data_IF_063963929409
#
_entry.id   IF_063963929409
#
_cell.length_a   1.000
_cell.length_b   1.000
_cell.length_c   1.000
_cell.angle_alpha   90.00
_cell.angle_beta   90.00
_cell.angle_gamma   90.00
#
_symmetry.space_group_name_H-M   'P 1'
#
loop_
_entity.id
_entity.type
_entity.pdbx_description
1 polymer ?
#
# COMPACT_ATOMS: atom_id res chain seq x y z
N UNK A 1 -3.03 -19.19 12.25
CA UNK A 1 -3.88 -18.11 13.11
C UNK A 1 -4.67 -17.41 12.19
N UNK A 2 -6.51 -17.55 12.45
CA UNK A 2 -7.09 -16.62 11.63
C UNK A 2 -7.96 -15.41 12.91
N UNK A 3 -8.06 -14.37 12.65
CA UNK A 3 -8.79 -13.68 13.63
C UNK A 3 -10.29 -12.88 13.02
N UNK A 4 -10.85 -12.69 13.91
CA UNK A 4 -12.03 -12.13 13.27
C UNK A 4 -12.06 -10.91 13.41
N UNK A 5 -12.92 -9.93 12.64
CA UNK A 5 -13.16 -8.06 13.41
C UNK A 5 -14.49 -7.87 13.36
N UNK A 6 -15.25 -7.25 13.33
CA UNK A 6 -16.54 -6.62 13.82
C UNK A 6 -16.22 -5.33 13.17
N UNK A 7 -17.34 -5.07 11.89
CA UNK A 7 -17.30 -3.69 11.97
C UNK A 7 -18.86 -3.37 11.64
N UNK A 8 -19.18 -2.06 12.54
CA UNK A 8 -20.49 -1.59 12.37
C UNK A 8 -20.64 -0.91 11.23
N UNK A 9 -21.85 -1.17 9.86
CA UNK A 9 -22.21 -0.27 8.90
C UNK A 9 -23.62 -0.13 9.43
N UNK A 10 -23.46 1.40 8.75
CA UNK A 10 -25.01 1.66 8.31
C UNK A 10 -25.70 1.17 7.07
N UNK A 11 -26.48 1.79 6.83
CA UNK A 11 -27.41 0.97 5.90
C UNK A 11 -27.21 1.29 4.81
N UNK A 12 -26.77 3.01 4.26
CA UNK A 12 -26.02 2.79 3.09
C UNK A 12 -24.64 2.51 3.27
N UNK A 13 -23.88 2.59 4.33
CA UNK A 13 -22.18 2.15 3.87
C UNK A 13 -22.27 0.69 3.30
N UNK A 14 -23.57 -0.36 3.86
CA UNK A 14 -23.64 -2.10 3.57
C UNK A 14 -23.85 -1.64 2.55
N UNK A 15 -24.79 -0.88 2.01
CA UNK A 15 -25.38 -0.81 0.60
C UNK A 15 -24.41 -0.42 -0.65
N UNK A 16 -23.74 0.45 -0.50
CA UNK A 16 -22.80 0.68 -1.17
C UNK A 16 -21.06 -0.46 -1.08
N UNK A 17 -20.87 -0.88 -0.21
CA UNK A 17 -19.72 -2.05 0.04
C UNK A 17 -20.50 -3.06 -0.42
N UNK A 18 -21.40 -3.77 -0.28
CA UNK A 18 -22.18 -4.52 -1.36
C UNK A 18 -22.34 -4.39 -2.89
N UNK A 19 -22.64 -3.37 -3.09
CA UNK A 19 -22.88 -3.06 -4.89
C UNK A 19 -21.47 -3.07 -5.30
N UNK A 20 -20.52 -2.57 -4.70
CA UNK A 20 -19.11 -2.91 -5.13
C UNK A 20 -18.29 -3.78 -5.33
N UNK A 21 -18.44 -4.80 -4.05
CA UNK A 21 -17.77 -6.02 -4.29
C UNK A 21 -18.53 -7.08 -5.17
N UNK A 22 -19.52 -6.74 -5.15
CA UNK A 22 -20.47 -7.61 -6.51
C UNK A 22 -19.81 -6.72 -8.12
N UNK A 23 -20.18 -5.65 -7.98
CA UNK A 23 -19.66 -5.08 -9.42
C UNK A 23 -18.02 -5.74 -9.62
N UNK A 24 -17.35 -5.40 -8.82
CA UNK A 24 -16.22 -5.88 -9.16
C UNK A 24 -15.83 -7.73 -8.91
N UNK A 25 -16.31 -9.06 -8.61
CA UNK A 25 -16.64 -9.67 -8.55
C UNK A 25 -16.06 -10.27 -7.48
N UNK A 26 -15.96 -9.46 -6.05
CA UNK A 26 -15.20 -10.14 -5.29
C UNK A 26 -16.06 -9.75 -3.65
N UNK A 27 -15.72 -10.57 -2.76
CA UNK A 27 -16.12 -10.56 -1.63
C UNK A 27 -16.25 -9.53 -0.64
N UNK A 28 -16.77 -8.98 0.31
CA UNK A 28 -16.75 -7.72 1.40
C UNK A 28 -15.68 -8.10 1.76
N UNK A 29 -15.28 -8.89 2.50
CA UNK A 29 -14.10 -9.27 2.99
C UNK A 29 -12.78 -9.45 2.51
N UNK A 30 -12.65 -9.45 1.31
CA UNK A 30 -11.44 -9.81 -0.02
C UNK A 30 -11.51 -7.71 -0.33
N UNK A 31 -12.58 -7.12 -0.22
CA UNK A 31 -12.31 -6.08 -0.44
C UNK A 31 -11.87 -5.32 0.45
N UNK A 32 -12.35 -5.00 1.67
CA UNK A 32 -11.64 -4.87 3.04
C UNK A 32 -10.66 -4.57 3.53
N UNK A 33 -10.13 -5.89 2.84
CA UNK A 33 -8.66 -6.13 3.54
C UNK A 33 -7.78 -5.88 2.23
N UNK A 34 -7.65 -6.18 0.70
CA UNK A 34 -7.14 -5.35 -0.18
C UNK A 34 -7.06 -3.46 0.12
N UNK A 35 -8.41 -3.01 0.54
CA UNK A 35 -8.48 -1.26 0.75
C UNK A 35 -7.52 -1.28 2.30
N UNK A 36 -7.84 -1.66 2.86
CA UNK A 36 -6.86 -1.72 4.47
C UNK A 36 -5.32 -1.76 4.16
N UNK A 37 -4.73 -2.69 2.99
CA UNK A 37 -3.61 -3.42 2.94
C UNK A 37 -2.82 -1.73 2.20
N UNK A 38 -3.60 -1.76 1.38
CA UNK A 38 -3.46 -0.31 0.16
C UNK A 38 -3.40 0.48 1.18
N UNK A 39 -4.00 1.17 1.61
CA UNK A 39 -4.09 2.23 2.41
C UNK A 39 -2.39 2.04 3.28
N UNK A 40 -2.28 1.43 4.04
CA UNK A 40 -0.83 1.17 4.58
C UNK A 40 0.02 1.28 3.81
N UNK A 41 -0.04 0.72 2.52
CA UNK A 41 0.97 0.53 1.86
C UNK A 41 0.93 1.74 1.34
N UNK A 42 0.20 2.61 1.26
CA UNK A 42 0.31 4.21 0.75
C UNK A 42 0.70 5.27 1.58
N UNK A 43 0.55 5.00 2.93
CA UNK A 43 1.54 5.64 3.86
C UNK A 43 3.44 4.98 4.02
N UNK A 44 3.64 3.89 3.67
CA UNK A 44 4.61 3.36 4.21
C UNK A 44 5.09 3.93 2.85
N UNK A 45 4.79 4.16 1.56
CA UNK A 45 5.57 4.66 0.47
C UNK A 45 5.57 6.29 0.18
N UNK A 46 4.45 6.56 1.11
CA UNK A 46 4.74 8.25 0.94
C UNK A 46 5.85 8.55 2.21
N UNK A 47 6.51 7.92 3.13
CA UNK A 47 7.09 7.78 4.42
C UNK A 47 8.28 7.94 3.20
N UNK A 48 8.62 6.48 2.54
CA UNK A 48 9.98 6.70 2.19
C UNK A 48 10.07 8.16 1.03
N UNK A 49 9.05 7.91 0.30
CA UNK A 49 9.29 9.16 -0.91
C UNK A 49 9.73 10.56 0.00
N UNK A 50 9.44 10.57 1.12
CA UNK A 50 9.54 12.11 1.88
C UNK A 50 11.45 11.90 2.31
N UNK A 51 11.64 10.58 2.75
CA UNK A 51 13.03 10.32 3.20
C UNK A 51 13.88 10.73 2.34
N UNK A 52 13.67 10.15 1.07
CA UNK A 52 15.18 10.66 -0.24
C UNK A 52 14.45 11.93 -0.45
N UNK A 53 13.06 12.52 -0.60
CA UNK A 53 13.18 13.96 -0.77
C UNK A 53 14.06 14.65 -0.15
N UNK A 54 13.78 14.51 1.29
CA UNK A 54 14.90 15.20 2.25
C UNK A 54 16.52 14.87 2.12
N UNK A 55 16.62 13.82 2.01
CA UNK A 55 18.00 13.38 1.80
C UNK A 55 18.70 14.00 0.23
N UNK A 56 17.95 14.80 -0.80
CA UNK A 56 17.97 15.66 -1.46
C UNK A 56 18.31 16.78 -1.67
N UNK A 57 17.49 17.04 -0.38
CA UNK A 57 17.57 18.75 -0.10
C UNK A 57 19.16 18.94 1.14
N UNK A 58 19.68 18.24 1.75
CA UNK A 58 20.87 17.43 2.61
C UNK A 58 21.87 17.59 1.62
N UNK A 59 21.92 17.09 0.41
CA UNK A 59 23.06 16.24 -0.53
C UNK A 59 23.21 15.15 0.42
N UNK A 60 22.35 14.22 1.08
CA UNK A 60 22.69 13.04 1.57
C UNK A 60 22.13 11.68 0.42
N UNK A 61 22.98 11.61 -0.61
CA UNK A 61 22.01 10.78 -1.66
C UNK A 61 23.56 10.34 -2.40
N UNK A 62 23.35 8.60 -2.61
CA UNK A 62 24.18 8.31 -3.00
C UNK A 62 23.54 7.78 -4.76
N UNK A 63 24.26 8.20 -5.93
CA UNK A 63 24.17 7.55 -7.08
C UNK A 63 24.76 6.59 -7.54
N UNK A 64 24.59 5.70 -7.68
CA UNK A 64 24.72 4.21 -8.51
C UNK A 64 25.03 4.33 -10.13
N UNK A 65 26.01 4.11 -11.07
CA UNK A 65 25.87 3.98 -11.92
C UNK A 65 25.33 2.65 -12.66
N UNK A 66 25.17 2.23 -13.91
CA UNK A 66 24.71 1.05 -14.16
C UNK A 66 25.08 0.02 -13.79
N UNK A 67 26.78 -0.16 -14.07
CA UNK A 67 27.78 -0.67 -13.81
C UNK A 67 27.91 -1.12 -11.98
N UNK A 68 27.71 -0.22 -11.96
CA UNK A 68 27.39 -0.62 -10.06
C UNK A 68 26.48 -1.46 -9.59
N UNK A 69 25.04 -0.97 -10.15
CA UNK A 69 23.72 -1.85 -9.36
C UNK A 69 24.26 -3.19 -10.09
N UNK A 70 24.76 -2.93 -11.28
CA UNK A 70 25.12 -4.80 -11.72
C UNK A 70 26.29 -5.70 -10.88
N UNK A 71 26.84 -5.18 -10.61
CA UNK A 71 28.08 -5.63 -9.31
C UNK A 71 27.43 -5.86 -7.99
N UNK A 72 26.61 -5.16 -7.53
CA UNK A 72 25.16 -5.60 -6.47
C UNK A 72 24.96 -6.64 -5.95
N UNK A 73 24.04 -6.60 -7.75
CA UNK A 73 22.97 -7.21 -7.55
C UNK A 73 23.34 -9.17 -8.38
N UNK A 74 24.45 -8.99 -9.07
CA UNK A 74 24.96 -10.35 -9.40
C UNK A 74 26.37 -11.19 -8.27
N UNK A 75 26.53 -10.23 -7.54
CA UNK A 75 27.11 -10.82 -6.75
C UNK A 75 26.62 -11.80 -5.69
#
# INVERSE_FOLDING_TARGET
MSRTVHVHLNDQEAYLFDSYAKAHGQSLENLLKETLMAHIENEVDYGIIQEYENAKKTKDIQFYTHDDVKNIVQG
#
